data_IF_996813322485
#
_entry.id   IF_996813322485
#
_cell.length_a   1.000
_cell.length_b   1.000
_cell.length_c   1.000
_cell.angle_alpha   90.00
_cell.angle_beta   90.00
_cell.angle_gamma   90.00
#
_symmetry.space_group_name_H-M   'P 1'
#
loop_
_entity.id
_entity.type
_entity.pdbx_description
1 polymer ?
#
# COMPACT_ATOMS: atom_id res chain seq x y z
N UNK A 1 3.90 -6.43 18.22
CA UNK A 1 3.44 -6.35 17.32
C UNK A 1 4.59 -6.62 16.16
N UNK A 2 4.93 -7.59 15.52
CA UNK A 2 5.72 -7.71 14.73
C UNK A 2 5.80 -7.04 13.77
N UNK A 3 5.95 -5.63 13.40
CA UNK A 3 6.05 -5.02 12.56
C UNK A 3 6.85 -5.44 11.50
N UNK A 4 7.05 -5.59 10.50
CA UNK A 4 8.01 -6.46 9.80
C UNK A 4 8.11 -5.90 8.16
N UNK A 5 9.00 -5.40 7.84
CA UNK A 5 9.43 -4.42 6.57
C UNK A 5 8.90 -5.55 4.93
N UNK A 6 7.88 -5.54 4.76
CA UNK A 6 7.06 -5.92 3.88
C UNK A 6 7.63 -5.50 2.32
N UNK A 7 8.18 -6.55 1.18
CA UNK A 7 8.19 -5.97 -0.31
C UNK A 7 6.33 -5.86 -0.72
N UNK A 8 6.10 -5.70 -1.87
CA UNK A 8 4.98 -5.16 -2.84
C UNK A 8 4.63 -6.80 -2.75
N UNK A 9 5.23 -7.58 -3.21
CA UNK A 9 4.70 -9.05 -3.46
C UNK A 9 4.36 -9.76 -2.19
N UNK A 10 5.28 -9.61 -0.94
CA UNK A 10 4.89 -9.69 0.13
C UNK A 10 3.26 -9.65 1.10
N UNK A 11 3.17 -8.18 0.77
CA UNK A 11 2.26 -7.29 1.01
C UNK A 11 0.99 -7.89 0.30
N UNK A 12 1.10 -8.11 -1.23
CA UNK A 12 0.11 -8.61 -1.73
C UNK A 12 -0.37 -10.17 -1.16
N UNK A 13 0.28 -10.40 -1.09
CA UNK A 13 0.13 -12.28 -0.58
C UNK A 13 -0.46 -12.01 0.73
N UNK A 14 0.28 -11.19 1.46
CA UNK A 14 -1.16 -11.52 3.08
C UNK A 14 -1.82 -10.42 3.22
N UNK A 15 -2.04 -9.40 2.59
CA UNK A 15 -3.33 -8.63 2.48
C UNK A 15 -3.77 -8.72 1.20
N UNK A 16 -4.43 -9.76 0.34
CA UNK A 16 -4.97 -9.81 -1.05
C UNK A 16 -6.26 -8.94 -0.95
N UNK A 17 -6.71 -8.03 -1.85
CA UNK A 17 -7.82 -7.62 -2.73
C UNK A 17 -7.89 -6.31 -1.11
N UNK A 18 -7.07 -5.47 -0.34
CA UNK A 18 -7.21 -4.63 0.54
C UNK A 18 -6.31 -3.24 -0.17
N UNK A 19 -6.50 -2.39 0.62
CA UNK A 19 -5.79 -1.23 0.45
C UNK A 19 -4.93 -1.33 1.84
N UNK A 20 -3.70 -0.62 1.63
CA UNK A 20 -2.71 -0.62 2.19
C UNK A 20 -2.06 0.75 2.39
N UNK A 21 -1.61 1.21 4.49
CA UNK A 21 -0.64 2.19 4.03
C UNK A 21 -0.15 1.84 4.54
N UNK A 22 1.05 2.10 4.02
CA UNK A 22 2.51 1.57 4.28
C UNK A 22 3.43 3.38 4.36
N UNK A 23 4.13 2.96 5.80
CA UNK A 23 4.69 4.05 6.04
C UNK A 23 6.49 3.80 6.27
N UNK A 24 7.34 4.56 6.06
CA UNK A 24 8.67 4.16 5.81
C UNK A 24 9.42 3.57 4.06
N UNK A 25 8.75 4.23 3.29
CA UNK A 25 8.76 3.44 2.23
C UNK A 25 10.08 3.56 1.98
N UNK A 26 10.31 2.33 1.19
CA UNK A 26 11.85 2.61 0.09
C UNK A 26 11.50 2.63 -1.42
N UNK A 27 12.27 3.83 -1.80
CA UNK A 27 11.77 3.79 -3.42
C UNK A 27 13.26 3.40 -4.57
N UNK A 28 13.16 2.72 -5.39
CA UNK A 28 13.60 2.83 -6.56
C UNK A 28 13.68 3.93 -7.01
N UNK A 29 15.71 4.28 -7.71
CA UNK A 29 16.07 5.40 -8.34
C UNK A 29 14.60 6.03 -9.86
N UNK A 30 13.51 4.96 -9.64
CA UNK A 30 12.26 5.26 -10.91
C UNK A 30 11.10 5.75 -9.51
N UNK A 31 11.42 6.29 -8.79
CA UNK A 31 10.29 6.41 -7.95
C UNK A 31 9.49 5.08 -7.43
N UNK A 32 9.28 4.18 -8.02
CA UNK A 32 8.98 2.87 -7.48
C UNK A 32 8.80 2.11 -6.18
N UNK A 33 8.18 2.03 -5.36
CA UNK A 33 7.67 1.69 -4.09
C UNK A 33 8.43 0.04 -4.27
N UNK A 34 9.71 0.10 -3.59
CA UNK A 34 10.31 -1.63 -3.17
C UNK A 34 9.60 -1.99 -2.06
N UNK A 35 9.61 -1.71 -0.88
CA UNK A 35 9.31 -1.88 0.57
C UNK A 35 9.23 -1.25 0.79
N UNK A 36 8.32 -1.49 2.55
CA UNK A 36 7.47 -0.49 3.68
C UNK A 36 7.15 -1.12 4.76
N UNK A 37 6.58 -0.26 5.43
CA UNK A 37 6.01 -0.60 7.05
C UNK A 37 4.61 -0.78 6.84
N UNK A 38 3.86 -1.92 6.30
CA UNK A 38 2.49 -1.69 6.78
C UNK A 38 1.59 -1.17 8.01
N UNK A 39 1.62 0.08 8.10
CA UNK A 39 0.86 0.73 9.27
C UNK A 39 -0.82 0.49 9.48
N UNK A 40 -1.63 0.14 8.40
CA UNK A 40 -2.89 -0.14 8.20
C UNK A 40 -3.45 -0.71 6.57
N UNK A 41 -4.33 -1.75 7.34
CA UNK A 41 -4.66 -2.05 5.98
C UNK A 41 -6.54 -2.45 6.19
N UNK A 42 -7.02 -2.16 4.95
CA UNK A 42 -8.32 -2.83 5.43
C UNK A 42 -8.95 -2.59 3.53
N UNK A 43 -9.63 -3.67 3.44
CA UNK A 43 -10.63 -3.69 2.10
C UNK A 43 -11.42 -1.95 2.02
N UNK A 44 -11.87 -1.24 2.82
CA UNK A 44 -11.70 -0.18 2.79
C UNK A 44 -10.60 1.14 2.62
N UNK A 45 -11.31 2.18 1.36
CA UNK A 45 -10.11 3.08 0.88
C UNK A 45 -9.93 4.33 1.73
N UNK A 46 -11.24 4.48 2.09
CA UNK A 46 -11.71 5.86 3.37
C UNK A 46 -10.78 5.12 4.59
N UNK A 47 -10.96 4.11 5.45
CA UNK A 47 -10.39 3.99 6.52
C UNK A 47 -8.70 4.08 6.39
N UNK A 48 -8.17 4.11 5.14
CA UNK A 48 -7.15 4.24 5.12
C UNK A 48 -6.19 5.54 4.97
N UNK A 49 -7.31 6.27 3.77
CA UNK A 49 -7.52 7.72 3.61
C UNK A 49 -7.49 8.44 5.14
N UNK A 50 -8.14 7.61 5.96
CA UNK A 50 -8.78 8.97 7.36
C UNK A 50 -7.32 8.72 7.85
N UNK A 51 -6.67 7.51 7.87
CA UNK A 51 -5.04 7.37 8.72
C UNK A 51 -4.00 8.22 8.64
N UNK A 52 -4.04 7.93 7.08
CA UNK A 52 -3.04 8.86 5.72
C UNK A 52 -3.07 9.94 6.02
N UNK A 53 -4.45 10.60 6.18
CA UNK A 53 -4.38 12.20 6.48
C UNK A 53 -3.71 12.91 7.79
N UNK A 54 -4.06 12.09 8.41
CA UNK A 54 -3.23 11.99 10.22
C UNK A 54 -1.68 11.98 9.76
N UNK A 55 -1.36 11.05 9.28
CA UNK A 55 0.22 10.63 8.93
C UNK A 55 0.95 11.84 8.36
N UNK A 56 2.41 11.84 8.74
CA UNK A 56 3.52 13.18 8.58
C UNK A 56 4.44 12.70 8.53
N UNK A 57 4.89 12.56 7.10
CA UNK A 57 6.21 11.31 6.96
C UNK A 57 6.14 11.28 5.50
N UNK A 58 7.04 10.08 5.22
CA UNK A 58 6.86 9.25 3.90
C UNK A 58 5.99 7.80 4.16
N UNK A 59 5.02 8.04 3.14
CA UNK A 59 4.20 7.29 3.14
C UNK A 59 3.77 7.31 1.41
N UNK A 60 3.16 5.60 1.28
CA UNK A 60 2.52 4.99 0.27
C UNK A 60 1.21 4.38 0.22
N UNK A 61 0.15 4.89 -0.90
CA UNK A 61 -1.09 4.07 -0.43
C UNK A 61 -0.92 2.83 -1.82
N UNK A 62 -0.95 1.62 -1.46
CA UNK A 62 -1.05 0.52 -2.43
C UNK A 62 -2.17 -0.03 -2.39
N UNK A 63 -2.87 -0.75 -3.38
CA UNK A 63 -3.67 -1.09 -3.38
C UNK A 63 -3.78 -2.54 -4.37
N UNK A 64 -3.68 -3.99 -3.29
CA UNK A 64 -3.25 -5.26 -3.84
C UNK A 64 -4.21 -5.86 -4.37
N UNK A 65 -5.41 -5.14 -4.67
CA UNK A 65 -6.65 -5.83 -5.81
C UNK A 65 -5.70 -6.14 -7.05
N UNK A 66 -5.99 -7.13 -7.57
CA UNK A 66 -6.12 -7.50 -9.28
C UNK A 66 -6.59 -7.04 -9.87
N UNK A 67 -6.55 -5.81 -10.31
CA UNK A 67 -6.99 -5.26 -11.62
C UNK A 67 -7.27 -6.42 -12.35
N UNK A 68 -8.76 -6.78 -13.28
CA UNK A 68 -9.21 -7.76 -13.57
C UNK A 68 -8.64 -7.55 -15.11
N UNK A 69 -7.99 -8.47 -15.56
CA UNK A 69 -7.29 -8.22 -17.06
C UNK A 69 -8.48 -7.71 -18.15
N UNK A 70 -8.07 -6.49 -18.64
CA UNK A 70 -8.70 -5.72 -19.26
C UNK A 70 -9.58 -4.45 -19.06
N UNK A 71 -9.81 -4.27 -17.72
CA UNK A 71 -10.04 -3.23 -17.32
C UNK A 71 -9.25 -1.79 -17.19
N UNK A 72 -9.12 -0.89 -18.47
CA UNK A 72 -8.31 0.25 -18.10
C UNK A 72 -8.97 1.48 -17.63
N UNK A 73 -8.63 2.88 -16.96
CA UNK A 73 -9.07 3.47 -16.25
C UNK A 73 -8.45 4.58 -17.79
N UNK A 74 -9.89 5.67 -17.48
CA UNK A 74 -9.63 7.10 -18.21
C UNK A 74 -9.37 7.66 -16.89
N UNK A 75 -7.92 8.75 -16.28
CA UNK A 75 -7.82 9.51 -15.69
C UNK A 75 -7.82 11.29 -16.71
#
# INVERSE_FOLDING_TARGET
MENERLTLEEMAKKYPDEWLFIVDCEYSENTELLSGWVLVHSPSRADVYDVSSRYKGSAAIHCTSKLPEGMGYLL
#
